data_IF_492022500827
#
_entry.id   IF_492022500827
#
_cell.length_a   1.000
_cell.length_b   1.000
_cell.length_c   1.000
_cell.angle_alpha   90.00
_cell.angle_beta   90.00
_cell.angle_gamma   90.00
#
_symmetry.space_group_name_H-M   'P 1'
#
loop_
_entity.id
_entity.type
_entity.pdbx_description
1 polymer ?
#
# COMPACT_ATOMS: atom_id res chain seq x y z
N UNK A 1 29.79 13.96 4.08
CA UNK A 1 29.92 12.61 4.52
C UNK A 1 28.80 11.64 5.10
N UNK A 2 28.26 10.96 4.47
CA UNK A 2 27.12 10.24 5.27
C UNK A 2 27.86 8.45 5.16
N UNK A 3 27.48 7.74 6.26
CA UNK A 3 27.66 6.53 6.73
C UNK A 3 26.38 5.69 6.35
N UNK A 4 26.27 4.49 5.69
CA UNK A 4 25.18 3.66 5.35
C UNK A 4 25.19 2.40 6.17
N UNK A 5 24.22 1.78 6.28
CA UNK A 5 24.30 0.71 6.91
C UNK A 5 23.07 -0.14 6.63
N UNK A 6 23.56 -1.65 6.53
CA UNK A 6 22.12 -2.40 6.34
C UNK A 6 22.41 -3.42 7.44
N UNK A 7 20.68 -3.25 7.66
CA UNK A 7 20.76 -3.97 8.43
C UNK A 7 19.77 -5.30 8.18
N UNK A 8 20.47 -6.52 8.65
CA UNK A 8 20.28 -8.00 7.95
C UNK A 8 19.36 -8.62 9.09
N UNK A 9 18.92 -7.85 9.99
CA UNK A 9 17.67 -8.57 10.71
C UNK A 9 15.96 -9.05 10.49
N UNK A 10 16.07 -7.96 9.02
CA UNK A 10 14.53 -7.91 8.70
C UNK A 10 14.95 -8.32 7.39
N UNK A 11 13.63 -9.01 6.80
CA UNK A 11 13.65 -9.79 5.24
C UNK A 11 12.58 -8.76 4.96
N UNK A 12 13.04 -7.36 3.47
CA UNK A 12 13.84 -7.51 3.38
C UNK A 12 14.78 -6.49 3.72
N UNK A 13 16.25 -6.69 3.25
CA UNK A 13 17.39 -5.75 4.60
C UNK A 13 17.01 -4.62 4.65
N UNK A 14 17.00 -3.95 5.24
CA UNK A 14 16.70 -2.65 6.05
C UNK A 14 18.03 -1.93 5.50
N UNK A 15 17.73 -0.29 5.15
CA UNK A 15 18.76 0.63 4.16
C UNK A 15 18.79 1.35 6.05
N UNK A 16 19.80 1.87 6.45
CA UNK A 16 19.93 2.85 7.22
C UNK A 16 21.04 3.62 7.23
N UNK A 17 20.71 5.38 7.21
CA UNK A 17 21.90 5.90 7.02
C UNK A 17 22.15 6.73 8.21
N UNK A 18 23.13 8.02 8.03
CA UNK A 18 23.58 8.06 9.41
C UNK A 18 24.37 9.76 9.04
N UNK A 19 24.13 10.85 9.59
CA UNK A 19 25.11 11.96 8.62
C UNK A 19 26.34 12.10 9.44
N UNK A 20 27.68 12.17 9.35
CA UNK A 20 28.81 12.25 10.35
C UNK A 20 28.89 13.28 11.28
N UNK A 21 28.20 14.30 10.92
CA UNK A 21 28.42 15.01 12.03
C UNK A 21 26.79 16.38 11.75
N UNK A 22 26.38 17.54 12.59
CA UNK A 22 25.69 18.02 12.22
C UNK A 22 25.02 18.89 11.49
N UNK A 23 26.31 19.04 10.46
CA UNK A 23 25.73 20.08 9.08
C UNK A 23 25.11 18.73 8.20
N UNK A 24 25.87 17.49 8.10
CA UNK A 24 25.61 16.72 6.87
C UNK A 24 24.01 16.09 7.71
N UNK A 25 23.87 15.98 8.68
CA UNK A 25 22.56 15.79 9.18
C UNK A 25 21.20 16.96 8.95
N UNK A 26 21.68 18.38 8.89
CA UNK A 26 20.75 19.72 8.59
C UNK A 26 19.99 19.13 6.48
N UNK A 27 21.55 18.77 5.68
CA UNK A 27 21.16 18.28 4.16
C UNK A 27 20.57 16.98 4.37
N UNK A 28 20.33 15.83 5.16
CA UNK A 28 19.46 14.90 5.08
C UNK A 28 18.21 15.23 5.44
N UNK A 29 18.01 16.15 6.62
CA UNK A 29 16.75 16.59 6.82
C UNK A 29 16.14 17.48 6.09
N UNK A 30 17.27 18.17 4.97
CA UNK A 30 16.55 19.03 3.76
C UNK A 30 16.33 18.21 2.85
N UNK A 31 16.74 17.26 2.43
CA UNK A 31 16.95 16.35 1.35
C UNK A 31 15.83 15.23 1.73
N UNK A 32 15.75 14.85 2.81
CA UNK A 32 15.08 13.97 3.36
C UNK A 32 13.35 13.09 2.11
N UNK A 33 13.34 11.90 2.20
CA UNK A 33 12.00 11.20 1.84
C UNK A 33 10.88 11.05 2.89
N UNK A 34 10.05 11.53 2.26
CA UNK A 34 8.87 10.61 2.73
C UNK A 34 8.67 9.21 3.70
N UNK A 35 9.08 8.41 2.70
CA UNK A 35 9.42 6.86 3.49
C UNK A 35 10.59 7.00 4.54
N UNK A 36 11.77 8.31 4.75
CA UNK A 36 12.36 8.05 5.94
C UNK A 36 11.38 8.33 7.29
N UNK A 37 12.44 7.70 7.83
CA UNK A 37 12.02 7.45 9.53
C UNK A 37 13.73 7.98 10.22
N UNK A 38 13.20 9.12 11.29
CA UNK A 38 14.57 9.48 12.11
C UNK A 38 14.18 9.55 13.40
N UNK A 39 15.66 8.79 14.07
CA UNK A 39 15.38 8.37 15.45
C UNK A 39 16.40 9.20 16.10
N UNK A 40 16.13 10.24 17.14
CA UNK A 40 16.98 11.26 17.67
C UNK A 40 16.88 10.80 19.14
N UNK A 41 17.72 11.59 20.34
CA UNK A 41 17.48 11.82 21.50
C UNK A 41 18.84 12.70 22.14
N UNK A 42 18.46 14.07 22.77
CA UNK A 42 19.05 14.78 23.18
C UNK A 42 20.72 14.77 22.67
N UNK A 43 20.95 16.03 21.77
CA UNK A 43 21.82 16.13 20.92
C UNK A 43 22.69 14.74 20.50
N UNK A 44 21.82 14.15 19.94
CA UNK A 44 22.55 12.71 19.62
C UNK A 44 22.63 13.04 17.70
N UNK A 45 23.44 12.09 17.18
CA UNK A 45 23.71 11.48 16.07
C UNK A 45 22.03 10.92 15.43
N UNK A 46 21.59 12.23 14.49
CA UNK A 46 20.24 11.62 13.86
C UNK A 46 20.36 10.77 12.70
N UNK A 47 19.33 9.40 12.82
CA UNK A 47 19.55 8.32 12.54
C UNK A 47 18.82 8.10 11.68
N UNK A 48 18.64 7.78 10.07
CA UNK A 48 17.36 7.50 9.12
C UNK A 48 17.95 6.29 8.80
N UNK A 49 16.27 5.78 8.41
CA UNK A 49 15.44 4.54 7.85
C UNK A 49 15.10 4.56 6.90
N UNK A 50 15.32 4.28 5.59
CA UNK A 50 14.51 3.96 4.40
C UNK A 50 13.53 3.21 4.37
N UNK A 51 12.30 3.20 4.51
CA UNK A 51 11.24 2.51 4.58
C UNK A 51 10.88 1.72 3.08
N UNK A 52 10.47 0.72 3.00
CA UNK A 52 10.35 -0.21 1.95
C UNK A 52 8.76 0.39 1.24
N UNK A 53 8.45 -0.14 0.09
CA UNK A 53 7.35 0.64 -0.43
C UNK A 53 6.03 -0.52 0.10
N UNK A 54 4.94 0.20 0.92
CA UNK A 54 4.02 -0.76 1.19
C UNK A 54 4.40 -1.24 2.64
N UNK A 55 5.46 -0.71 4.07
CA UNK A 55 5.99 -0.35 5.50
C UNK A 55 5.22 0.86 5.37
N UNK A 56 4.82 0.20 7.33
CA UNK A 56 4.18 2.13 7.92
C UNK A 56 5.17 2.20 8.61
N UNK A 57 5.43 3.61 9.01
CA UNK A 57 6.40 3.85 10.54
C UNK A 57 5.78 3.54 11.70
N UNK A 58 4.49 3.04 11.44
CA UNK A 58 3.83 2.35 12.54
C UNK A 58 4.48 1.15 12.71
N UNK A 59 4.50 0.05 11.89
CA UNK A 59 4.85 -0.81 12.12
C UNK A 59 5.82 -1.41 11.76
N UNK A 60 6.98 -1.19 12.17
CA UNK A 60 8.25 -1.55 12.45
C UNK A 60 8.51 -2.29 12.78
N UNK A 61 9.32 -4.06 12.93
CA UNK A 61 9.59 -4.91 13.55
C UNK A 61 10.70 -4.30 14.35
N UNK A 62 10.05 -4.94 15.65
CA UNK A 62 11.06 -4.61 17.14
C UNK A 62 12.54 -4.82 16.97
N UNK A 63 13.23 -5.68 16.13
CA UNK A 63 14.07 -6.08 16.21
C UNK A 63 15.41 -4.92 15.45
N UNK A 64 14.10 -4.54 14.43
CA UNK A 64 14.84 -3.70 13.85
C UNK A 64 14.92 -2.34 14.52
N UNK A 65 13.56 -1.97 15.26
CA UNK A 65 13.65 -0.72 15.83
C UNK A 65 15.03 -0.58 17.41
N UNK A 66 15.00 -2.00 17.11
CA UNK A 66 16.17 -2.23 18.53
C UNK A 66 17.58 -2.20 17.95
N UNK A 67 18.17 -1.99 17.01
CA UNK A 67 19.39 -2.13 16.42
C UNK A 67 19.63 -0.34 15.99
N UNK A 68 18.23 0.34 15.35
CA UNK A 68 18.70 1.26 15.12
C UNK A 68 18.58 2.43 16.22
N UNK A 69 17.70 2.35 17.81
CA UNK A 69 17.61 2.69 18.81
C UNK A 69 19.17 2.41 19.40
N UNK A 70 19.77 1.22 19.21
CA UNK A 70 21.52 0.82 20.00
C UNK A 70 22.31 1.73 18.74
N UNK A 71 22.60 1.86 17.74
CA UNK A 71 23.32 2.57 16.81
C UNK A 71 23.21 4.67 17.63
N UNK A 72 21.43 4.56 17.64
CA UNK A 72 21.18 5.90 17.87
C UNK A 72 22.08 6.08 19.33
N UNK A 73 22.08 5.33 20.15
CA UNK A 73 22.66 5.38 21.59
C UNK A 73 24.24 5.23 21.28
N UNK A 74 24.56 4.65 20.29
CA UNK A 74 26.15 4.36 20.05
C UNK A 74 26.89 5.87 19.51
N UNK A 75 26.14 6.31 19.15
CA UNK A 75 26.34 7.15 17.89
C UNK A 75 26.32 8.67 18.89
N UNK A 76 26.24 8.54 20.42
CA UNK A 76 25.43 9.61 20.75
C UNK A 76 26.43 10.17 21.83
N UNK A 77 27.20 11.47 21.77
CA UNK A 77 28.03 11.72 22.69
C UNK A 77 27.86 11.26 24.37
N UNK A 78 26.91 11.65 24.69
CA UNK A 78 26.07 11.24 26.31
C UNK A 78 25.32 10.27 26.43
N UNK A 79 24.75 10.20 25.27
CA UNK A 79 23.61 8.86 25.05
C UNK A 79 24.53 7.34 25.59
N UNK A 80 25.96 7.50 24.98
CA UNK A 80 26.65 5.93 25.02
C UNK A 80 27.28 6.26 26.22
N UNK A 81 27.27 6.80 27.20
CA UNK A 81 28.05 6.53 28.63
C UNK A 81 26.80 6.11 29.78
N UNK A 82 25.37 6.51 29.08
CA UNK A 82 23.94 6.56 30.14
C UNK A 82 22.93 5.18 30.04
N UNK A 83 22.85 4.75 30.96
CA UNK A 83 21.79 3.70 31.17
C UNK A 83 20.29 4.25 30.77
N UNK A 84 19.86 3.62 30.23
CA UNK A 84 18.12 3.80 30.32
C UNK A 84 17.81 5.04 29.77
N UNK A 85 18.19 4.65 28.47
CA UNK A 85 17.69 5.63 27.33
C UNK A 85 16.18 5.67 26.94
N UNK A 86 15.90 7.04 26.28
CA UNK A 86 14.62 6.85 26.09
C UNK A 86 15.31 7.28 24.54
N UNK A 87 15.15 6.67 23.64
CA UNK A 87 15.03 7.07 22.09
C UNK A 87 13.47 7.16 21.33
N UNK A 88 13.69 8.56 20.56
CA UNK A 88 12.62 8.81 20.43
C UNK A 88 12.70 8.33 18.96
N UNK A 89 11.42 8.61 17.97
CA UNK A 89 10.94 8.16 16.27
C UNK A 89 10.02 8.77 16.28
N UNK A 90 10.13 9.24 14.97
CA UNK A 90 8.75 10.05 13.99
C UNK A 90 9.31 10.00 12.46
N UNK A 91 8.12 9.65 11.89
CA UNK A 91 8.31 10.21 10.70
C UNK A 91 8.67 11.51 9.61
N UNK A 92 9.49 11.38 8.83
CA UNK A 92 10.34 13.03 8.86
C UNK A 92 9.38 13.58 7.95
N UNK A 93 8.06 13.58 7.71
CA UNK A 93 7.13 14.61 7.60
C UNK A 93 6.52 14.90 8.51
N UNK A 94 6.78 14.55 9.69
CA UNK A 94 6.78 15.36 10.91
C UNK A 94 7.84 16.04 11.54
N UNK A 95 9.11 16.37 10.89
CA UNK A 95 10.05 16.98 11.62
C UNK A 95 9.80 18.66 10.88
N UNK A 96 9.95 19.61 11.94
CA UNK A 96 9.66 20.79 11.68
C UNK A 96 11.20 21.60 11.63
N UNK A 97 11.61 21.71 10.93
CA UNK A 97 12.68 22.74 10.92
C UNK A 97 12.71 24.41 10.56
N UNK A 98 13.05 25.26 11.44
CA UNK A 98 12.74 26.95 11.19
C UNK A 98 13.66 27.45 10.74
N UNK A 99 14.08 28.41 9.93
CA UNK A 99 15.31 28.83 9.47
C UNK A 99 16.12 29.93 11.12
N UNK A 100 14.86 30.22 12.39
CA UNK A 100 15.76 30.55 13.22
C UNK A 100 16.45 29.48 14.24
N UNK A 101 16.13 28.48 14.01
CA UNK A 101 16.92 27.44 14.73
C UNK A 101 18.11 26.50 14.60
N UNK A 102 18.94 27.03 15.78
CA UNK A 102 20.48 26.36 15.97
C UNK A 102 20.37 25.04 15.15
N UNK A 103 21.63 24.67 14.56
CA UNK A 103 22.08 23.96 13.77
C UNK A 103 22.01 22.74 14.66
N UNK A 104 21.24 21.64 13.91
CA UNK A 104 21.20 20.64 15.05
C UNK A 104 20.00 20.46 15.92
N UNK A 105 19.31 21.46 16.37
CA UNK A 105 18.25 21.56 16.69
C UNK A 105 17.00 21.39 15.69
N UNK A 106 15.94 20.30 15.84
CA UNK A 106 14.66 19.84 15.49
C UNK A 106 13.53 20.16 16.03
N UNK A 107 12.17 19.97 15.95
CA UNK A 107 10.93 20.27 16.47
C UNK A 107 10.23 19.60 15.79
N UNK A 108 8.94 18.79 16.57
CA UNK A 108 8.26 18.44 15.52
C UNK A 108 6.43 19.33 15.59
N UNK A 109 5.76 18.71 14.15
CA UNK A 109 4.79 19.20 14.19
C UNK A 109 3.21 19.00 14.85
N UNK A 110 3.58 17.80 15.19
CA UNK A 110 2.41 16.89 15.58
C UNK A 110 3.50 16.19 17.09
N UNK A 111 3.41 15.84 18.27
CA UNK A 111 3.94 14.83 19.22
C UNK A 111 3.19 13.91 19.57
N UNK A 112 1.34 13.32 18.76
CA UNK A 112 1.26 12.47 18.76
C UNK A 112 2.02 11.12 18.03
N UNK A 113 2.84 11.54 16.52
CA UNK A 113 3.37 10.85 15.74
C UNK A 113 5.04 10.49 16.10
N UNK A 114 5.33 10.88 17.38
CA UNK A 114 6.62 10.86 18.00
C UNK A 114 6.40 9.48 19.10
N UNK A 115 7.03 8.17 18.55
CA UNK A 115 7.19 7.29 19.60
C UNK A 115 8.83 7.24 20.25
N UNK A 116 8.33 6.50 21.38
CA UNK A 116 9.03 6.35 22.21
C UNK A 116 9.84 4.81 22.22
N UNK A 117 11.22 4.72 22.39
CA UNK A 117 11.65 3.04 22.83
C UNK A 117 12.81 3.08 23.79
N UNK A 118 12.77 2.51 24.67
CA UNK A 118 13.99 2.59 26.41
C UNK A 118 14.88 1.55 26.25
N UNK A 119 15.85 1.66 25.62
CA UNK A 119 17.23 0.98 25.27
C UNK A 119 17.53 1.30 26.74
N UNK A 120 17.81 0.22 27.93
CA UNK A 120 18.23 -0.16 29.10
C UNK A 120 19.85 -0.34 28.73
N UNK A 121 20.53 -0.83 28.26
CA UNK A 121 22.05 -0.66 28.43
C UNK A 121 22.37 -0.90 26.82
N UNK A 122 23.65 -0.63 26.42
CA UNK A 122 24.08 -1.12 24.96
C UNK A 122 24.79 -2.19 25.01
N UNK A 123 24.39 -2.86 23.67
CA UNK A 123 24.65 -4.22 23.15
C UNK A 123 25.75 -3.85 22.41
N UNK A 124 26.89 -4.45 22.51
CA UNK A 124 27.92 -4.74 21.52
C UNK A 124 27.81 -5.81 20.53
N UNK A 125 26.97 -6.57 20.59
CA UNK A 125 26.95 -7.76 19.32
C UNK A 125 26.42 -6.96 18.11
N UNK A 126 24.87 -6.03 18.48
CA UNK A 126 24.26 -5.93 17.80
C UNK A 126 25.25 -4.61 17.00
N UNK A 127 26.15 -3.56 17.91
CA UNK A 127 26.61 -2.54 16.87
C UNK A 127 28.03 -2.91 16.07
N UNK A 128 28.53 -4.16 16.77
CA UNK A 128 29.63 -4.70 15.71
C UNK A 128 29.28 -5.48 14.50
N UNK A 129 27.68 -6.01 14.48
CA UNK A 129 27.37 -6.64 13.54
C UNK A 129 26.81 -5.63 12.61
N UNK A 130 26.54 -4.32 12.83
CA UNK A 130 26.07 -2.74 12.11
C UNK A 130 27.19 -2.23 11.50
N UNK A 131 28.33 -2.35 12.23
CA UNK A 131 29.23 -2.26 11.85
C UNK A 131 30.39 -2.71 10.55
N UNK A 132 30.03 -3.41 10.66
CA UNK A 132 30.66 -4.67 9.64
C UNK A 132 30.02 -4.32 8.20
N UNK A 133 28.38 -3.74 7.73
CA UNK A 133 27.89 -3.51 7.00
C UNK A 133 27.78 -2.11 6.64
N UNK A 134 29.06 -1.09 7.42
CA UNK A 134 29.26 0.57 7.18
C UNK A 134 29.59 0.49 5.80
N UNK A 135 29.14 1.83 5.20
CA UNK A 135 29.89 2.10 3.53
C UNK A 135 29.50 3.40 3.79
N UNK A 136 30.94 4.07 3.63
CA UNK A 136 31.31 5.49 3.80
C UNK A 136 30.76 6.35 2.02
N UNK A 137 29.74 6.67 1.77
CA UNK A 137 29.54 7.75 0.55
C UNK A 137 29.74 9.49 0.93
N UNK A 138 29.97 9.22 -0.31
CA UNK A 138 29.36 11.31 -0.40
C UNK A 138 28.78 11.70 -1.52
N UNK A 139 27.12 10.93 -1.12
CA UNK A 139 26.25 11.20 -2.14
C UNK A 139 25.72 12.98 -2.39
N UNK A 140 25.37 12.96 -3.55
CA UNK A 140 25.27 14.30 -3.73
C UNK A 140 23.20 14.57 -3.23
N UNK A 141 22.84 14.62 -2.25
CA UNK A 141 21.87 14.32 -1.89
C UNK A 141 20.73 15.60 -2.76
N UNK A 142 21.01 16.69 -3.02
CA UNK A 142 20.41 17.42 -3.99
C UNK A 142 19.90 16.49 -5.10
N UNK A 143 21.04 16.71 -5.96
CA UNK A 143 21.04 16.17 -7.28
C UNK A 143 19.92 14.41 -7.70
N UNK A 144 20.16 13.32 -6.09
CA UNK A 144 19.37 12.45 -5.95
C UNK A 144 17.83 12.84 -5.84
N UNK A 145 17.68 13.72 -5.05
CA UNK A 145 16.30 14.21 -4.68
C UNK A 145 15.17 14.60 -6.40
N UNK A 146 16.49 15.74 -6.96
CA UNK A 146 15.77 15.95 -8.23
C UNK A 146 15.62 15.23 -9.48
N UNK A 147 16.08 14.19 -9.41
CA UNK A 147 16.09 13.02 -10.42
C UNK A 147 15.14 12.03 -10.04
N UNK A 148 14.66 11.65 -8.79
CA UNK A 148 13.88 10.90 -8.41
C UNK A 148 12.57 11.69 -8.33
N UNK A 149 12.54 13.57 -7.76
CA UNK A 149 11.15 13.78 -8.38
C UNK A 149 11.14 14.24 -10.00
N UNK A 150 12.06 14.77 -10.27
CA UNK A 150 11.65 14.24 -12.21
C UNK A 150 11.10 13.15 -12.48
N UNK A 151 11.65 11.52 -11.89
CA UNK A 151 11.08 10.55 -12.23
C UNK A 151 9.44 10.04 -12.09
N UNK A 152 9.04 10.41 -10.70
CA UNK A 152 7.57 10.96 -10.12
C UNK A 152 6.46 11.95 -11.30
N UNK A 153 7.51 13.01 -11.67
CA UNK A 153 6.28 13.84 -12.34
C UNK A 153 6.40 13.22 -13.61
N UNK A 154 7.52 12.81 -14.15
CA UNK A 154 7.26 11.79 -15.30
C UNK A 154 6.22 10.81 -15.33
N UNK A 155 5.97 10.07 -14.18
CA UNK A 155 5.36 8.95 -13.90
C UNK A 155 3.77 9.67 -14.03
N UNK A 156 3.80 9.93 -12.92
CA UNK A 156 2.50 11.27 -13.08
C UNK A 156 1.69 11.76 -14.26
N UNK A 157 3.02 12.09 -14.94
CA UNK A 157 2.24 12.64 -16.54
C UNK A 157 1.65 11.76 -17.32
N UNK A 158 2.71 10.04 -17.05
CA UNK A 158 2.08 9.13 -18.21
C UNK A 158 1.00 8.86 -17.95
N UNK A 159 0.76 9.07 -15.98
CA UNK A 159 -0.49 8.23 -15.75
C UNK A 159 -1.95 9.24 -16.29
N UNK A 160 -1.71 10.41 -16.41
CA UNK A 160 -2.51 11.24 -16.33
C UNK A 160 -2.94 11.00 -17.90
N UNK A 161 -1.61 10.84 -18.27
CA UNK A 161 -2.17 11.10 -20.09
C UNK A 161 -2.58 10.06 -20.57
N UNK A 162 -2.15 8.18 -20.11
CA UNK A 162 -3.14 7.23 -20.11
C UNK A 162 -4.47 7.37 -19.70
N UNK A 163 -4.65 8.01 -18.62
CA UNK A 163 -6.10 8.27 -18.34
C UNK A 163 -6.98 9.11 -18.71
N UNK A 164 -6.31 10.46 -19.95
CA UNK A 164 -7.39 10.96 -20.72
C UNK A 164 -7.49 10.47 -21.88
N UNK A 165 -6.34 9.69 -22.44
CA UNK A 165 -6.13 8.58 -23.64
C UNK A 165 -7.75 7.41 -23.60
N UNK A 166 -7.93 7.03 -22.24
CA UNK A 166 -8.87 6.46 -21.90
C UNK A 166 -10.10 6.54 -21.71
N UNK A 167 -10.12 7.87 -21.37
CA UNK A 167 -11.87 8.82 -21.54
C UNK A 167 -11.62 9.39 -23.03
N UNK A 168 -10.74 9.51 -23.20
CA UNK A 168 -11.05 10.05 -25.12
C UNK A 168 -11.41 8.84 -26.06
N UNK A 169 -10.99 7.61 -25.76
CA UNK A 169 -11.48 6.15 -26.45
C UNK A 169 -12.77 5.73 -25.86
N UNK A 170 -13.27 6.14 -24.95
CA UNK A 170 -14.41 5.86 -24.48
C UNK A 170 -15.58 6.73 -24.91
N UNK A 171 -15.08 8.11 -25.06
CA UNK A 171 -16.08 8.98 -25.43
C UNK A 171 -16.20 8.79 -27.07
N UNK A 172 -15.11 8.27 -27.77
CA UNK A 172 -15.26 8.06 -29.34
C UNK A 172 -16.37 7.29 -29.12
N UNK A 173 -16.18 6.06 -28.67
CA UNK A 173 -17.00 5.44 -29.02
C UNK A 173 -18.44 5.77 -28.36
N UNK A 174 -18.60 5.83 -27.59
CA UNK A 174 -20.00 6.96 -27.43
C UNK A 174 -20.49 7.56 -28.41
N UNK A 175 -19.95 8.51 -29.18
CA UNK A 175 -20.28 9.13 -29.87
C UNK A 175 -20.55 8.27 -31.25
N UNK A 176 -19.58 7.75 -31.63
CA UNK A 176 -19.75 6.59 -32.70
C UNK A 176 -21.44 5.76 -32.37
N UNK A 177 -21.49 5.04 -31.19
CA UNK A 177 -22.66 4.32 -30.83
C UNK A 177 -24.32 5.82 -30.91
N UNK A 178 -24.07 6.65 -30.61
CA UNK A 178 -25.04 7.79 -30.77
C UNK A 178 -25.06 8.14 -32.15
N UNK A 179 -24.25 8.35 -32.62
CA UNK A 179 -23.88 8.56 -34.47
C UNK A 179 -24.85 7.33 -35.22
N UNK A 180 -24.11 6.11 -34.90
CA UNK A 180 -25.32 4.55 -35.66
C UNK A 180 -26.56 5.06 -35.15
N UNK A 181 -27.07 5.24 -33.88
CA UNK A 181 -28.41 5.13 -33.48
C UNK A 181 -28.59 6.39 -34.15
N UNK A 182 -28.57 7.48 -34.61
CA UNK A 182 -29.24 8.54 -35.12
C UNK A 182 -29.40 8.33 -36.60
N UNK A 183 -28.54 7.89 -37.33
CA UNK A 183 -28.66 6.93 -38.38
C UNK A 183 -29.14 6.08 -38.59
N UNK A 184 -29.59 5.02 -38.07
CA UNK A 184 -30.54 4.28 -38.05
C UNK A 184 -32.06 4.79 -37.95
N UNK A 185 -31.55 5.63 -36.81
CA UNK A 185 -33.11 6.39 -36.72
C UNK A 185 -33.55 7.27 -38.09
N UNK A 186 -32.69 7.95 -38.44
CA UNK A 186 -32.88 8.81 -40.25
C UNK A 186 -33.29 7.99 -41.17
N UNK A 187 -32.52 6.45 -41.30
CA UNK A 187 -33.11 5.95 -42.52
C UNK A 187 -34.34 5.00 -42.05
N UNK A 188 -35.30 5.26 -40.76
CA UNK A 188 -36.08 4.82 -40.61
C UNK A 188 -37.33 5.85 -40.73
N UNK A 189 -36.54 6.97 -41.06
CA UNK A 189 -37.68 8.33 -41.30
C UNK A 189 -37.99 8.99 -42.36
N UNK A 190 -36.63 8.39 -43.39
CA UNK A 190 -36.85 8.49 -44.91
C UNK A 190 -37.75 8.45 -45.74
N UNK A 191 -38.33 9.45 -46.32
CA UNK A 191 -39.49 9.21 -47.32
C UNK A 191 -40.23 7.99 -48.18
N UNK A 192 -38.73 7.63 -48.48
CA UNK A 192 -38.94 6.48 -49.27
C UNK A 192 -39.17 5.07 -48.62
N UNK A 193 -38.84 4.79 -47.78
CA UNK A 193 -39.08 3.65 -46.50
C UNK A 193 -40.53 4.30 -46.13
N UNK A 194 -40.94 4.82 -45.93
CA UNK A 194 -42.34 5.38 -45.18
C UNK A 194 -43.70 4.85 -46.26
N UNK A 195 -43.65 4.17 -47.00
CA UNK A 195 -44.71 3.13 -47.85
C UNK A 195 -44.78 1.71 -48.08
N UNK A 196 -45.19 1.21 -47.04
CA UNK A 196 -46.63 0.43 -47.48
C UNK A 196 -47.49 0.01 -46.63
N UNK A 197 -48.76 -0.45 -46.98
CA UNK A 197 -50.13 -0.54 -46.39
C UNK A 197 -50.33 -1.52 -45.52
N UNK A 198 -50.98 -1.75 -44.03
CA UNK A 198 -50.68 -2.53 -43.30
C UNK A 198 -51.81 -3.79 -44.01
N UNK A 199 -51.98 -4.08 -45.35
CA UNK A 199 -52.90 -4.60 -46.20
C UNK A 199 -52.72 -5.78 -46.96
N UNK A 200 -50.84 -5.84 -46.82
CA UNK A 200 -50.59 -7.37 -47.77
C UNK A 200 -50.06 -8.12 -46.54
N UNK A 201 -51.28 -8.61 -45.40
CA UNK A 201 -50.54 -9.71 -45.24
C UNK A 201 -51.25 -11.19 -46.02
N UNK A 202 -50.37 -12.04 -46.46
CA UNK A 202 -50.09 -12.78 -46.73
C UNK A 202 -49.20 -13.19 -47.34
N UNK A 203 -48.68 -14.51 -47.18
CA UNK A 203 -47.07 -15.14 -47.84
C UNK A 203 -45.91 -14.77 -47.67
N UNK A 204 -44.92 -15.58 -46.85
CA UNK A 204 -44.85 -17.13 -46.61
C UNK A 204 -44.33 -17.09 -45.08
N UNK A 205 -44.64 -18.00 -44.27
CA UNK A 205 -44.07 -18.35 -42.70
C UNK A 205 -42.70 -18.50 -43.22
N UNK A 206 -41.52 -18.10 -42.77
CA UNK A 206 -40.17 -18.85 -43.05
C UNK A 206 -40.03 -20.39 -42.09
N UNK A 207 -39.64 -22.01 -42.67
CA UNK A 207 -39.68 -22.76 -41.81
C UNK A 207 -38.60 -22.80 -40.92
N UNK A 208 -39.46 -22.59 -39.90
CA UNK A 208 -38.55 -22.57 -38.49
C UNK A 208 -37.57 -24.07 -38.56
N UNK A 209 -36.40 -23.93 -39.15
CA UNK A 209 -35.04 -24.95 -38.94
C UNK A 209 -34.42 -24.91 -37.70
N UNK A 210 -35.10 -25.23 -36.73
CA UNK A 210 -34.53 -25.14 -34.81
C UNK A 210 -32.71 -25.83 -35.30
N UNK A 211 -31.64 -25.07 -35.71
CA UNK A 211 -30.86 -25.59 -35.78
C UNK A 211 -30.45 -25.49 -34.34
N UNK A 212 -30.08 -25.76 -33.18
CA UNK A 212 -29.87 -25.68 -31.67
C UNK A 212 -28.11 -25.82 -32.04
N UNK A 213 -27.37 -24.52 -32.37
CA UNK A 213 -26.31 -24.58 -32.29
C UNK A 213 -26.09 -23.66 -31.03
N UNK A 214 -25.99 -24.87 -30.13
CA UNK A 214 -25.13 -24.81 -28.58
C UNK A 214 -23.85 -23.78 -28.79
N UNK A 215 -24.05 -22.88 -28.76
CA UNK A 215 -22.47 -22.29 -28.03
C UNK A 215 -22.09 -23.16 -27.11
N UNK A 216 -20.39 -23.98 -27.09
CA UNK A 216 -19.70 -24.70 -25.58
C UNK A 216 -19.78 -23.21 -24.76
N UNK A 217 -20.22 -22.83 -23.75
CA UNK A 217 -20.10 -22.27 -22.48
C UNK A 217 -18.43 -22.92 -22.30
N UNK A 218 -17.51 -22.10 -22.56
CA UNK A 218 -16.21 -22.23 -22.47
C UNK A 218 -16.24 -22.49 -20.51
N UNK A 219 -15.44 -24.08 -20.79
CA UNK A 219 -15.81 -24.12 -19.13
C UNK A 219 -14.80 -23.40 -18.50
N UNK A 220 -15.07 -22.27 -17.65
CA UNK A 220 -14.05 -21.38 -16.41
C UNK A 220 -13.70 -22.76 -15.39
N UNK A 221 -12.53 -22.99 -15.56
CA UNK A 221 -11.65 -24.25 -14.86
C UNK A 221 -12.22 -24.11 -13.58
N UNK A 222 -12.40 -24.34 -13.35
CA UNK A 222 -12.90 -24.63 -11.46
C UNK A 222 -11.43 -24.60 -10.35
N UNK A 223 -11.16 -23.17 -10.69
CA UNK A 223 -10.51 -22.75 -9.13
C UNK A 223 -10.41 -23.02 -7.95
N UNK A 224 -9.04 -24.07 -7.67
CA UNK A 224 -8.70 -25.30 -6.52
C UNK A 224 -9.41 -24.41 -5.41
N UNK A 225 -10.95 -24.84 -4.96
CA UNK A 225 -11.29 -24.87 -3.35
C UNK A 225 -11.59 -26.17 -3.37
N UNK A 226 -11.28 -27.33 -3.36
CA UNK A 226 -12.10 -28.32 -2.83
C UNK A 226 -11.73 -28.49 -1.62
N UNK A 227 -13.07 -28.52 -0.95
CA UNK A 227 -13.14 -29.22 0.61
C UNK A 227 -12.14 -28.21 1.98
N UNK A 228 -12.48 -26.93 1.81
CA UNK A 228 -12.21 -26.65 3.16
C UNK A 228 -13.72 -26.49 4.08
N UNK A 229 -13.16 -27.40 5.27
CA UNK A 229 -13.95 -27.39 6.59
C UNK A 229 -13.68 -25.51 7.15
N UNK A 230 -14.99 -24.95 7.15
CA UNK A 230 -14.75 -23.69 7.39
C UNK A 230 -15.61 -23.50 9.34
N UNK A 231 -14.18 -23.69 10.28
CA UNK A 231 -15.04 -23.42 11.40
C UNK A 231 -15.82 -21.96 11.63
N UNK A 232 -16.75 -21.71 11.12
CA UNK A 232 -17.58 -20.77 11.58
C UNK A 232 -17.85 -20.66 13.21
N UNK A 233 -17.37 -19.91 14.30
CA UNK A 233 -17.32 -18.86 15.75
C UNK A 233 -18.58 -18.54 15.77
N UNK A 234 -19.96 -18.60 15.64
CA UNK A 234 -20.62 -17.86 15.93
C UNK A 234 -22.00 -17.56 14.73
N UNK A 235 -23.08 -17.19 14.69
CA UNK A 235 -24.51 -16.74 13.98
C UNK A 235 -23.58 -15.73 13.17
N UNK A 236 -23.40 -14.64 13.51
CA UNK A 236 -22.89 -13.62 12.22
C UNK A 236 -21.99 -13.91 11.40
N UNK A 237 -21.04 -15.17 11.48
CA UNK A 237 -21.12 -15.42 10.29
C UNK A 237 -21.57 -16.22 9.20
N UNK A 238 -22.48 -17.36 9.37
CA UNK A 238 -23.14 -17.74 8.96
C UNK A 238 -24.47 -16.88 8.32
N UNK A 239 -24.69 -15.69 8.57
CA UNK A 239 -25.64 -14.58 7.86
C UNK A 239 -25.07 -14.01 6.75
N UNK A 240 -23.54 -13.89 6.95
CA UNK A 240 -22.82 -13.36 5.69
C UNK A 240 -22.85 -14.33 4.85
N UNK A 241 -22.54 -15.75 5.03
CA UNK A 241 -22.60 -17.08 3.64
C UNK A 241 -23.78 -16.31 2.78
N UNK A 242 -24.70 -17.01 3.96
CA UNK A 242 -26.35 -17.07 3.41
C UNK A 242 -26.38 -15.68 2.43
N UNK A 243 -26.15 -14.33 2.79
CA UNK A 243 -26.18 -13.44 1.38
C UNK A 243 -25.34 -13.20 0.33
N UNK A 244 -24.48 -14.26 0.33
CA UNK A 244 -23.58 -14.42 -0.43
C UNK A 244 -24.47 -15.42 -1.91
N UNK A 245 -25.61 -16.14 -1.09
CA UNK A 245 -25.96 -17.10 -2.01
C UNK A 245 -26.89 -16.42 -3.39
N UNK A 246 -27.30 -14.95 -3.03
CA UNK A 246 -28.16 -14.54 -4.49
C UNK A 246 -27.26 -14.11 -5.29
N UNK A 247 -25.79 -14.16 -5.62
CA UNK A 247 -24.98 -13.79 -6.44
C UNK A 247 -24.95 -14.75 -7.72
N UNK A 248 -25.48 -16.02 -7.51
CA UNK A 248 -24.94 -17.55 -8.05
C UNK A 248 -25.07 -18.63 -7.44
N UNK A 249 -25.48 -19.65 -8.12
CA UNK A 249 -25.96 -20.84 -7.52
C UNK A 249 -24.52 -21.87 -6.92
N UNK A 250 -24.89 -21.65 -5.32
CA UNK A 250 -23.54 -22.33 -4.78
C UNK A 250 -24.80 -23.25 -3.68
N UNK A 251 -24.71 -24.10 -4.14
CA UNK A 251 -25.03 -25.70 -3.24
C UNK A 251 -24.06 -25.52 -1.69
N UNK A 252 -24.75 -25.37 -0.48
CA UNK A 252 -24.34 -25.46 0.67
C UNK A 252 -25.09 -26.66 1.62
N UNK A 253 -24.08 -27.44 1.47
CA UNK A 253 -24.62 -28.46 2.84
C UNK A 253 -24.27 -27.86 4.06
N UNK A 254 -24.94 -27.78 5.15
CA UNK A 254 -24.97 -27.03 6.35
C UNK A 254 -25.26 -27.92 7.20
N UNK A 255 -24.15 -28.85 7.81
CA UNK A 255 -24.36 -29.58 8.57
C UNK A 255 -23.64 -29.27 10.02
N UNK A 256 -25.29 -29.16 11.08
CA UNK A 256 -25.03 -28.92 12.37
C UNK A 256 -24.65 -29.70 13.50
N UNK A 257 -23.44 -29.18 13.94
CA UNK A 257 -23.12 -30.35 14.86
C UNK A 257 -23.47 -29.25 16.15
N UNK A 258 -24.36 -29.75 16.83
CA UNK A 258 -24.82 -29.21 18.51
C UNK A 258 -23.35 -29.93 19.55
N UNK A 259 -22.74 -29.06 19.45
CA UNK A 259 -21.64 -29.22 20.76
C UNK A 259 -22.08 -28.97 21.81
N UNK A 260 -23.00 -29.26 22.57
CA UNK A 260 -23.63 -29.44 23.96
C UNK A 260 -22.16 -28.98 25.11
N UNK A 261 -21.87 -27.55 24.78
CA UNK A 261 -21.17 -26.81 26.22
C UNK A 261 -22.29 -26.60 27.44
N UNK A 262 -22.53 -27.42 27.82
CA UNK A 262 -22.57 -27.14 29.34
C UNK A 262 -22.22 -26.31 30.28
N UNK A 263 -22.59 -25.18 30.58
CA UNK A 263 -22.20 -23.88 31.35
C UNK A 263 -21.94 -24.05 32.89
N UNK A 264 -20.95 -23.73 33.47
CA UNK A 264 -21.09 -24.16 34.77
C UNK A 264 -22.24 -23.39 35.87
N UNK A 265 -22.86 -24.56 36.19
CA UNK A 265 -24.06 -24.28 37.47
C UNK A 265 -22.82 -23.59 38.56
N UNK A 266 -23.24 -22.71 39.33
CA UNK A 266 -22.95 -22.48 40.32
C UNK A 266 -23.56 -22.96 41.85
N UNK A 267 -22.77 -22.98 42.58
CA UNK A 267 -23.00 -22.99 44.29
C UNK A 267 -23.20 -24.29 44.77
N UNK A 268 -22.59 -24.57 46.15
CA UNK A 268 -22.83 -25.74 46.82
C UNK A 268 -21.63 -26.03 47.67
#
# INVERSE_FOLDING_TARGET
MVYYFTSTVVKPSAYVYVGKDKFENEDLIKFGWEEDFHADKLSSAHIYLRLTEGETWDNIPEPLLEDLAQLTKANSIEGNKKDNVTIIYTPWSNLRKDGSMAVGQVSFHDDRKVKRVLVRQRENVIINRLNKTKVEKHPDLKQEREDRQKELRKRDQAAMLARKKEEARIKKEREQLKHQKAHAYDDIFNEENMVSDPRDVLVAAPEVVREEQRQPLHLAEPGALHREVLHLRGLRQLELLLRGEVLGRLEVDVLLVLEDLEGPRRAG
#
